data_IF_210476781307
#
_entry.id   IF_210476781307
#
_cell.length_a   1.000
_cell.length_b   1.000
_cell.length_c   1.000
_cell.angle_alpha   90.00
_cell.angle_beta   90.00
_cell.angle_gamma   90.00
#
_symmetry.space_group_name_H-M   'P 1'
#
loop_
_entity.id
_entity.type
_entity.pdbx_description
1 polymer ?
#
# COMPACT_ATOMS: atom_id res chain seq x y z
N UNK A 1 9.07 29.23 -0.87
CA UNK A 1 8.14 28.54 -2.98
C UNK A 1 7.79 27.11 -2.14
N UNK A 2 6.47 26.67 -2.59
CA UNK A 2 6.37 25.32 -2.25
C UNK A 2 6.29 25.27 -3.51
N UNK A 3 7.02 23.59 -3.50
CA UNK A 3 7.56 22.81 -4.56
C UNK A 3 6.46 22.15 -5.33
N UNK A 4 5.62 22.23 -6.32
CA UNK A 4 5.16 21.26 -6.84
C UNK A 4 5.16 20.49 -7.18
N UNK A 5 6.46 20.04 -7.51
CA UNK A 5 6.86 18.70 -8.18
C UNK A 5 7.38 17.80 -6.47
N UNK A 6 7.07 18.09 -5.51
CA UNK A 6 7.53 17.39 -4.23
C UNK A 6 6.70 16.24 -3.81
N UNK A 7 7.27 15.20 -3.81
CA UNK A 7 6.61 13.61 -3.58
C UNK A 7 5.66 13.82 -2.33
N UNK A 8 6.26 14.48 -1.86
CA UNK A 8 5.31 14.66 0.12
C UNK A 8 4.14 15.85 0.10
N UNK A 9 3.95 16.58 -1.09
CA UNK A 9 2.82 17.19 -1.68
C UNK A 9 1.47 16.24 -2.11
N UNK A 10 2.04 15.64 -2.85
CA UNK A 10 1.06 14.30 -3.81
C UNK A 10 0.54 13.14 -2.37
N UNK A 11 1.66 12.95 -1.48
CA UNK A 11 1.45 11.68 -0.61
C UNK A 11 0.05 13.09 0.53
N UNK A 12 0.34 14.19 0.95
CA UNK A 12 -0.30 14.69 1.90
C UNK A 12 -1.67 14.98 1.05
N UNK A 13 -1.79 15.26 0.33
CA UNK A 13 -2.89 15.32 -1.05
C UNK A 13 -3.78 14.12 -1.04
N UNK A 14 -3.31 12.67 -1.10
CA UNK A 14 -3.71 11.66 -0.96
C UNK A 14 -4.61 11.39 0.35
N UNK A 15 -3.75 11.93 1.64
CA UNK A 15 -4.26 11.51 3.17
C UNK A 15 -5.55 12.35 3.32
N UNK A 16 -5.32 13.81 2.73
CA UNK A 16 -6.60 14.61 2.75
C UNK A 16 -7.76 13.84 2.04
N UNK A 17 -7.78 13.37 0.96
CA UNK A 17 -8.90 12.65 0.09
C UNK A 17 -9.10 11.71 0.64
N UNK A 18 -8.25 10.39 1.09
CA UNK A 18 -8.57 9.48 1.76
C UNK A 18 -9.56 9.65 2.97
N UNK A 19 -8.99 10.50 3.82
CA UNK A 19 -10.05 11.27 5.14
C UNK A 19 -10.93 11.71 4.98
N UNK A 20 -11.41 12.33 3.56
CA UNK A 20 -12.77 12.72 2.63
C UNK A 20 -13.55 11.66 2.42
N UNK A 21 -13.38 10.69 2.47
CA UNK A 21 -13.72 9.11 1.81
C UNK A 21 -13.92 9.44 0.06
N UNK A 22 -12.76 9.95 -0.51
CA UNK A 22 -12.14 10.40 -1.84
C UNK A 22 -11.42 9.28 -2.34
N UNK A 23 -11.50 8.20 -2.01
CA UNK A 23 -10.59 7.00 -1.91
C UNK A 23 -9.95 6.78 -3.32
N UNK A 24 -10.35 7.09 -4.91
CA UNK A 24 -10.51 6.23 -6.03
C UNK A 24 -9.03 7.93 -6.44
N UNK A 25 -9.26 9.12 -6.19
CA UNK A 25 -8.59 10.39 -5.97
C UNK A 25 -7.48 9.69 -5.19
N UNK A 26 -7.81 9.47 -3.78
CA UNK A 26 -6.54 8.97 -3.15
C UNK A 26 -5.26 7.88 -3.76
N UNK A 27 -5.91 7.25 -4.01
CA UNK A 27 -5.26 6.19 -4.54
C UNK A 27 -4.47 6.98 -5.87
N UNK A 28 -5.00 7.40 -6.79
CA UNK A 28 -4.37 8.58 -7.70
C UNK A 28 -3.40 9.32 -7.43
N UNK A 29 -3.07 10.13 -6.04
CA UNK A 29 -2.44 10.71 -5.70
C UNK A 29 -1.08 9.71 -5.20
N UNK A 30 -1.29 8.99 -4.18
CA UNK A 30 -0.58 8.18 -3.74
C UNK A 30 0.73 7.55 -4.92
N UNK A 31 -0.23 6.81 -6.14
CA UNK A 31 0.43 6.65 -7.15
C UNK A 31 1.53 7.46 -7.69
N UNK A 32 1.10 8.79 -7.65
CA UNK A 32 2.01 9.60 -8.45
C UNK A 32 2.91 10.15 -7.13
N UNK A 33 2.91 10.25 -6.21
CA UNK A 33 4.04 10.04 -5.07
C UNK A 33 4.63 8.89 -5.32
N UNK A 34 3.98 7.88 -5.11
CA UNK A 34 5.06 6.84 -5.05
C UNK A 34 5.98 6.99 -6.36
N UNK A 35 5.68 7.54 -7.73
CA UNK A 35 6.30 7.69 -8.90
C UNK A 35 7.55 8.39 -8.54
N UNK A 36 7.28 9.26 -7.68
CA UNK A 36 8.28 10.65 -7.68
C UNK A 36 8.77 10.27 -6.24
N UNK A 37 8.78 9.73 -5.40
CA UNK A 37 10.31 9.07 -4.32
C UNK A 37 10.64 8.19 -5.22
N UNK A 38 12.25 8.54 -4.50
CA UNK A 38 13.19 7.26 -4.30
C UNK A 38 12.89 5.82 -4.19
N UNK A 39 12.54 4.78 -5.23
CA UNK A 39 12.58 3.47 -4.86
C UNK A 39 13.12 2.64 -3.77
N UNK A 40 12.55 2.33 -2.44
CA UNK A 40 13.09 2.07 -1.45
C UNK A 40 13.76 2.93 -0.51
N UNK A 41 13.14 4.25 -0.58
CA UNK A 41 13.07 5.37 0.40
C UNK A 41 11.47 4.85 1.69
N UNK A 42 11.99 5.71 2.32
CA UNK A 42 11.01 5.31 3.51
C UNK A 42 9.11 6.55 3.05
N UNK A 43 9.49 7.03 2.19
CA UNK A 43 8.52 7.98 1.49
C UNK A 43 8.13 6.94 0.42
N UNK A 44 8.67 6.38 -0.26
CA UNK A 44 8.36 5.19 -1.18
C UNK A 44 7.36 4.33 -0.86
N UNK A 45 8.16 3.88 0.35
CA UNK A 45 7.38 2.92 0.74
C UNK A 45 5.91 2.97 1.30
N UNK A 46 5.82 3.98 2.31
CA UNK A 46 4.53 5.01 2.68
C UNK A 46 3.69 4.93 1.89
N UNK A 47 3.93 5.77 0.60
CA UNK A 47 3.25 6.25 -0.52
C UNK A 47 2.42 4.64 -1.21
N UNK A 48 3.37 3.99 -1.49
CA UNK A 48 3.16 2.69 -2.52
C UNK A 48 1.99 1.65 -1.37
N UNK A 49 2.35 1.92 0.34
CA UNK A 49 1.51 1.22 1.11
C UNK A 49 -0.15 1.47 1.19
N UNK A 50 -0.45 3.18 1.51
CA UNK A 50 -1.41 3.63 1.12
C UNK A 50 -1.86 4.02 -0.31
N UNK A 51 -1.19 3.41 -1.46
CA UNK A 51 -2.04 3.19 -2.61
C UNK A 51 -2.81 1.91 -2.20
N UNK A 52 -1.81 1.08 -1.87
CA UNK A 52 -2.27 -0.07 -1.48
C UNK A 52 -3.79 -0.13 -0.94
N UNK A 53 -3.66 0.43 0.18
CA UNK A 53 -5.15 0.57 1.32
C UNK A 53 -5.89 1.01 0.62
N UNK A 54 -5.77 2.45 -0.05
CA UNK A 54 -7.11 2.49 -0.62
C UNK A 54 -7.67 2.24 -2.32
N UNK A 55 -6.33 1.53 -2.95
CA UNK A 55 -7.08 0.29 -3.98
C UNK A 55 -7.86 -0.45 -3.35
N UNK A 56 -7.31 -1.17 -2.01
CA UNK A 56 -7.99 -2.30 -1.53
C UNK A 56 -10.34 -2.11 -1.63
N UNK A 57 -10.40 -0.55 -1.60
CA UNK A 57 -11.66 -0.35 -1.08
C UNK A 57 -12.11 -0.56 -2.13
N UNK A 58 -14.05 -1.28 -1.78
CA UNK A 58 -14.93 -1.30 -2.78
C UNK A 58 -14.91 -0.19 -3.81
N UNK A 59 -14.97 0.89 -3.19
CA UNK A 59 -15.46 1.93 -4.83
C UNK A 59 -14.05 1.95 -5.83
N UNK A 60 -12.96 1.70 -5.12
CA UNK A 60 -12.05 1.55 -6.37
C UNK A 60 -11.80 0.13 -7.15
N UNK A 61 -12.84 -0.94 -7.17
CA UNK A 61 -13.10 -1.99 -8.28
C UNK A 61 -12.77 -2.00 -9.52
N UNK A 62 -13.30 -1.11 -9.86
CA UNK A 62 -13.59 -0.47 -11.07
C UNK A 62 -12.31 0.41 -11.44
N UNK A 63 -11.33 0.68 -10.40
CA UNK A 63 -10.11 1.36 -10.73
C UNK A 63 -9.75 0.47 -11.95
N UNK A 64 -8.61 1.20 -12.61
CA UNK A 64 -7.87 0.36 -13.44
C UNK A 64 -6.47 0.30 -12.57
N UNK A 65 -6.57 -1.18 -12.08
CA UNK A 65 -5.43 -1.73 -11.38
C UNK A 65 -3.60 -1.74 -11.91
N UNK A 66 -2.35 -1.32 -11.45
CA UNK A 66 -1.36 -0.86 -11.38
C UNK A 66 -0.87 -2.51 -12.08
N UNK A 67 0.19 -2.25 -13.19
CA UNK A 67 0.77 -4.24 -13.12
C UNK A 67 0.97 -4.79 -12.12
N UNK A 68 1.32 -4.38 -10.96
CA UNK A 68 1.43 -4.84 -9.90
C UNK A 68 0.91 -5.55 -9.16
N UNK A 69 -0.35 -4.99 -9.24
CA UNK A 69 -1.54 -5.52 -8.97
C UNK A 69 -2.01 -6.85 -8.98
N UNK A 70 -1.07 -7.81 -8.98
CA UNK A 70 -1.91 -8.92 -8.89
C UNK A 70 -0.78 -10.31 -7.65
N UNK A 71 -1.35 -11.65 -7.48
CA UNK A 71 -0.43 -12.38 -6.41
C UNK A 71 0.59 -12.21 -5.85
N UNK A 72 1.90 -12.23 -6.77
CA UNK A 72 2.92 -12.41 -7.32
C UNK A 72 4.07 -11.00 -6.58
N UNK A 73 3.13 -10.07 -7.65
CA UNK A 73 3.19 -8.71 -7.49
C UNK A 73 3.11 -8.48 -6.74
N UNK A 74 2.12 -8.20 -5.60
CA UNK A 74 2.16 -7.84 -4.15
C UNK A 74 2.65 -8.29 -3.31
N UNK A 75 3.14 -10.10 -3.49
CA UNK A 75 3.72 -10.57 -2.25
C UNK A 75 5.43 -10.08 -2.42
N UNK A 76 5.77 -9.59 -3.82
CA UNK A 76 7.32 -8.79 -4.03
C UNK A 76 7.18 -7.90 -3.78
N UNK A 77 6.09 -6.89 -3.71
CA UNK A 77 5.82 -5.43 -3.49
C UNK A 77 6.18 -5.08 -1.72
N UNK A 78 5.43 -5.93 -1.76
CA UNK A 78 5.41 -5.49 0.41
C UNK A 78 6.28 -6.19 0.92
N UNK A 79 6.96 -7.19 0.48
CA UNK A 79 8.50 -7.47 1.19
C UNK A 79 9.30 -6.52 0.91
N UNK A 80 9.60 -5.60 -0.37
CA UNK A 80 10.56 -4.34 -0.64
C UNK A 80 9.81 -3.28 0.42
N UNK A 81 8.63 -3.05 0.55
CA UNK A 81 8.01 -1.64 1.61
C UNK A 81 8.42 -2.31 2.73
N UNK A 82 8.43 -3.28 3.42
CA UNK A 82 8.60 -3.38 4.38
C UNK A 82 10.43 -3.13 5.07
N UNK A 83 10.76 -3.88 3.98
CA UNK A 83 12.31 -3.73 4.18
C UNK A 83 13.12 -1.86 4.15
N UNK A 84 12.36 -1.64 3.06
CA UNK A 84 12.26 0.04 2.87
C UNK A 84 11.80 1.08 4.43
N UNK A 85 10.99 0.40 5.14
CA UNK A 85 9.97 1.15 5.89
C UNK A 85 9.56 0.02 7.17
N UNK A 86 10.46 -0.94 8.35
CA UNK A 86 10.02 -1.95 9.03
C UNK A 86 9.05 -1.54 9.91
N UNK A 87 9.59 -0.18 10.59
CA UNK A 87 8.53 0.47 11.97
C UNK A 87 7.36 0.82 11.14
N UNK A 88 7.24 0.95 9.96
CA UNK A 88 5.64 2.17 9.59
C UNK A 88 4.37 0.93 9.91
N UNK A 89 3.36 1.66 10.02
CA UNK A 89 2.09 0.58 10.40
C UNK A 89 1.92 0.30 8.80
N UNK A 90 1.52 0.83 8.28
CA UNK A 90 1.03 1.08 6.68
C UNK A 90 2.14 0.27 6.36
N UNK A 91 3.07 -0.30 5.97
CA UNK A 91 4.05 -0.92 5.68
C UNK A 91 3.55 -2.57 6.28
N UNK A 92 3.51 -3.02 7.38
CA UNK A 92 3.13 -4.02 8.18
C UNK A 92 1.70 -4.52 7.91
N UNK A 93 1.12 -3.30 7.90
CA UNK A 93 -0.84 -3.78 7.22
C UNK A 93 -0.55 -4.00 5.86
N UNK A 94 -0.06 -3.65 5.18
CA UNK A 94 0.09 -4.36 3.92
C UNK A 94 0.46 -5.21 3.62
N UNK A 95 1.70 -5.59 4.31
CA UNK A 95 2.29 -7.22 3.90
C UNK A 95 1.68 -8.03 5.03
N UNK A 96 1.16 -7.96 6.28
CA UNK A 96 0.08 -8.57 6.63
C UNK A 96 -1.39 -8.83 5.61
N UNK A 97 -1.79 -8.09 5.17
CA UNK A 97 -3.24 -8.33 3.78
C UNK A 97 -2.57 -9.53 2.67
N UNK A 98 -1.64 -8.60 2.31
CA UNK A 98 -1.03 -9.85 1.33
C UNK A 98 -0.84 -11.06 1.28
N UNK A 99 -0.41 -11.49 2.82
CA UNK A 99 0.14 -12.70 3.27
C UNK A 99 -0.73 -13.40 3.36
N UNK A 100 -2.26 -12.93 4.03
CA UNK A 100 -3.62 -13.55 4.51
C UNK A 100 -4.38 -13.66 3.31
N UNK A 101 -3.84 -12.98 2.14
CA UNK A 101 -4.92 -12.94 0.69
C UNK A 101 -6.27 -12.58 0.98
N UNK A 102 -6.26 -11.45 2.05
CA UNK A 102 -7.51 -10.70 2.65
C UNK A 102 -7.88 -9.70 1.52
N UNK A 103 -9.08 -9.53 1.87
CA UNK A 103 -9.94 -8.43 0.98
C UNK A 103 -10.70 -8.98 -0.31
N UNK A 104 -10.43 -9.89 -0.91
CA UNK A 104 -11.00 -10.10 -2.72
C UNK A 104 -10.96 -9.40 -3.62
N UNK A 105 -9.67 -8.38 -3.22
CA UNK A 105 -9.45 -6.70 -4.36
C UNK A 105 -8.60 -7.35 -5.25
N UNK A 106 -7.61 -8.73 -5.41
CA UNK A 106 -7.26 -9.37 -6.32
C UNK A 106 -7.33 -10.74 -6.25
N UNK A 107 -7.16 -11.54 -7.01
CA UNK A 107 -7.26 -13.21 -7.64
C UNK A 107 -5.67 -13.53 -6.34
N UNK A 108 -5.98 -13.61 -5.06
CA UNK A 108 -5.16 -14.67 -4.40
C UNK A 108 -4.86 -15.50 -4.78
N UNK A 109 -3.25 -16.46 -5.04
CA UNK A 109 -3.61 -17.93 -5.05
C UNK A 109 -3.44 -18.40 -3.41
N UNK A 110 -3.43 -20.05 -3.61
CA UNK A 110 -3.18 -20.58 -1.73
C UNK A 110 -2.56 -19.61 -1.53
N UNK A 111 -2.97 -19.92 -0.19
CA UNK A 111 -1.91 -19.56 1.53
C UNK A 111 -1.20 -20.67 1.67
N UNK A 112 -0.58 -20.54 2.51
CA UNK A 112 0.33 -21.50 3.51
C UNK A 112 0.20 -21.06 4.90
N UNK A 113 0.36 -21.79 5.74
CA UNK A 113 0.03 -21.96 7.17
C UNK A 113 1.28 -20.65 7.54
N UNK A 114 2.37 -20.82 7.16
CA UNK A 114 3.43 -20.06 7.37
C UNK A 114 3.23 -18.98 7.03
N UNK A 115 2.44 -18.42 5.88
CA UNK A 115 2.54 -16.82 5.75
C UNK A 115 1.35 -16.42 6.23
N UNK A 116 0.02 -17.14 7.19
CA UNK A 116 -0.60 -16.89 7.70
C UNK A 116 -0.25 -16.36 9.50
N UNK A 117 0.70 -17.10 9.84
CA UNK A 117 1.85 -17.08 10.95
C UNK A 117 2.54 -15.44 10.92
N UNK A 118 3.77 -15.76 9.89
CA UNK A 118 3.66 -14.14 8.59
C UNK A 118 3.06 -13.23 8.85
N UNK A 119 1.75 -12.97 8.62
CA UNK A 119 0.45 -11.93 8.64
C UNK A 119 0.49 -11.82 10.07
N UNK A 120 0.20 -12.88 10.68
CA UNK A 120 -0.38 -12.25 12.27
C UNK A 120 0.76 -11.18 12.92
N UNK A 121 1.88 -11.64 13.07
CA UNK A 121 2.70 -10.67 13.49
C UNK A 121 3.11 -9.76 12.87
N UNK A 122 2.53 -9.67 11.65
CA UNK A 122 2.56 -8.54 10.80
C UNK A 122 1.60 -7.29 11.39
N UNK A 123 0.08 -7.95 11.73
CA UNK A 123 -0.73 -7.41 12.15
C UNK A 123 -0.72 -7.00 13.52
N UNK A 124 0.01 -7.38 14.03
CA UNK A 124 0.34 -7.16 15.73
C UNK A 124 1.40 -5.59 16.03
N UNK A 125 2.37 -5.94 15.26
CA UNK A 125 3.24 -4.87 14.40
C UNK A 125 2.01 -3.87 14.12
N UNK A 126 1.22 -3.57 13.48
CA UNK A 126 0.47 -2.74 12.91
C UNK A 126 -0.53 -1.57 14.18
N UNK A 127 -0.57 -2.72 14.97
CA UNK A 127 -1.54 -2.66 16.12
C UNK A 127 -0.75 -1.75 17.09
N UNK A 128 0.67 -1.66 17.09
CA UNK A 128 1.57 -1.23 17.95
C UNK A 128 1.66 0.36 18.28
#
# INVERSE_FOLDING_TARGET
ALRPDEPTAYFNLGAVLDNSGHDVEAAQRYLVAKKRYTVGSKGWARATAAAFVALMQEVCAEVAKPQWWNDEGLKALSARVLRAAPNEQTANFMRANVLCGGGGAWEAGPRLGAEFKEAASHYDRSAA
#
